data_IF_543155762591
#
_entry.id   IF_543155762591
#
_cell.length_a   1.000
_cell.length_b   1.000
_cell.length_c   1.000
_cell.angle_alpha   90.00
_cell.angle_beta   90.00
_cell.angle_gamma   90.00
#
_symmetry.space_group_name_H-M   'P 1'
#
loop_
_entity.id
_entity.type
_entity.pdbx_description
1 polymer ?
#
# COMPACT_ATOMS: atom_id res chain seq x y z
N UNK A 1 -1.81 -17.72 -25.23
CA UNK A 1 -1.82 -17.07 -24.40
C UNK A 1 -2.00 -15.83 -23.39
N UNK A 2 -3.54 -15.51 -24.12
CA UNK A 2 -3.31 -14.24 -23.09
C UNK A 2 -4.14 -14.48 -21.69
N UNK A 3 -4.72 -15.67 -21.90
CA UNK A 3 -5.13 -16.38 -20.21
C UNK A 3 -4.21 -16.38 -19.39
N UNK A 4 -2.55 -16.91 -19.55
CA UNK A 4 -2.05 -16.88 -18.83
C UNK A 4 -1.28 -15.45 -18.12
N UNK A 5 -1.15 -14.75 -19.33
CA UNK A 5 -0.91 -12.90 -18.55
C UNK A 5 -1.89 -12.46 -17.78
N UNK A 6 -3.07 -12.74 -18.19
CA UNK A 6 -4.09 -12.30 -17.00
C UNK A 6 -4.00 -12.99 -15.35
N UNK A 7 -3.68 -14.17 -15.26
CA UNK A 7 -3.74 -14.98 -14.04
C UNK A 7 -2.27 -14.56 -13.41
N UNK A 8 -1.63 -13.87 -13.97
CA UNK A 8 -0.41 -13.32 -13.37
C UNK A 8 -0.32 -11.80 -12.98
N UNK A 9 -1.06 -10.72 -13.42
CA UNK A 9 -1.87 -9.83 -12.94
C UNK A 9 -2.12 -10.03 -12.08
N UNK A 10 -3.30 -10.77 -11.92
CA UNK A 10 -4.39 -11.08 -10.75
C UNK A 10 -3.53 -11.07 -9.70
N UNK A 11 -2.60 -12.43 -9.26
CA UNK A 11 -1.81 -12.92 -8.56
C UNK A 11 -0.63 -12.13 -8.42
N UNK A 12 -0.57 -10.53 -9.06
CA UNK A 12 0.98 -9.08 -8.48
C UNK A 12 -0.69 -8.37 -7.86
N UNK A 13 -1.47 -7.58 -8.42
CA UNK A 13 -2.76 -7.74 -7.51
C UNK A 13 -2.88 -8.00 -6.42
N UNK A 14 -3.08 -9.35 -6.04
CA UNK A 14 -3.42 -9.62 -4.67
C UNK A 14 -2.40 -9.60 -4.16
N UNK A 15 -1.29 -9.98 -4.35
CA UNK A 15 -0.02 -9.91 -4.00
C UNK A 15 0.09 -7.99 -3.20
N UNK A 16 0.68 -7.36 -4.13
CA UNK A 16 0.77 -5.91 -3.57
C UNK A 16 -0.31 -5.16 -2.60
N UNK A 17 -1.86 -5.67 -3.09
CA UNK A 17 -3.13 -5.09 -2.07
C UNK A 17 -2.63 -5.51 -1.09
N UNK A 18 -2.22 -7.08 -0.39
CA UNK A 18 -2.02 -7.51 0.59
C UNK A 18 -1.05 -7.01 1.38
N UNK A 19 -0.24 -6.47 0.88
CA UNK A 19 1.24 -5.87 1.14
C UNK A 19 0.61 -4.48 1.61
N UNK A 20 -0.37 -3.33 1.04
CA UNK A 20 -1.29 -2.94 1.40
C UNK A 20 -1.33 -2.40 2.51
N UNK A 21 -2.27 -3.51 2.51
CA UNK A 21 -3.37 -3.70 3.94
C UNK A 21 -2.53 -3.49 4.91
N UNK A 22 -1.04 -4.68 4.86
CA UNK A 22 -0.57 -4.39 6.39
C UNK A 22 0.10 -3.28 6.50
N UNK A 23 0.58 -2.82 5.45
CA UNK A 23 1.28 -0.82 5.74
C UNK A 23 0.36 -0.09 6.14
N UNK A 24 -1.00 -0.23 5.67
CA UNK A 24 -2.05 0.68 6.06
C UNK A 24 -2.50 0.02 7.95
N UNK A 25 -2.70 -1.06 7.83
CA UNK A 25 -2.44 -1.38 9.53
C UNK A 25 -1.97 -0.93 10.59
N UNK A 26 -0.41 -1.17 9.53
CA UNK A 26 0.62 -0.97 10.88
C UNK A 26 0.60 0.87 11.12
N UNK A 27 0.63 1.82 9.93
CA UNK A 27 0.63 2.89 9.90
C UNK A 27 -1.14 3.56 11.33
N UNK A 28 -1.97 2.93 10.65
CA UNK A 28 -3.10 2.91 12.14
C UNK A 28 -2.51 2.76 13.54
N UNK A 29 -2.37 1.91 13.29
CA UNK A 29 -1.33 1.26 14.84
C UNK A 29 -0.62 2.39 15.48
N UNK A 30 0.65 2.86 14.77
CA UNK A 30 1.46 3.65 15.06
C UNK A 30 0.40 4.82 15.85
N UNK A 31 -0.42 5.54 14.06
CA UNK A 31 -1.17 6.42 14.90
C UNK A 31 -1.66 6.44 16.14
N UNK A 32 -2.59 5.47 16.52
CA UNK A 32 -3.27 4.84 17.43
C UNK A 32 -2.45 4.95 19.44
N UNK A 33 -1.02 4.09 19.12
CA UNK A 33 0.19 4.03 20.16
C UNK A 33 0.59 5.64 20.31
N UNK A 34 0.66 6.62 19.32
CA UNK A 34 1.00 7.79 19.63
C UNK A 34 0.38 9.11 20.53
N UNK A 35 -1.06 8.89 20.04
CA UNK A 35 -2.08 9.45 20.53
C UNK A 35 -2.71 8.90 21.97
N UNK A 36 -2.24 7.49 22.09
CA UNK A 36 -2.16 7.32 23.50
C UNK A 36 -1.67 7.58 24.37
N UNK A 37 -0.09 7.79 24.01
CA UNK A 37 1.05 8.04 24.71
C UNK A 37 1.13 9.90 25.15
N UNK A 38 0.32 11.16 24.08
CA UNK A 38 -0.21 11.82 24.21
C UNK A 38 1.29 13.08 23.71
N UNK A 39 2.45 11.87 22.90
CA UNK A 39 3.87 12.56 22.31
C UNK A 39 3.60 12.17 20.88
N UNK A 40 3.29 13.14 19.91
CA UNK A 40 3.69 13.53 18.89
C UNK A 40 4.62 13.65 18.47
N UNK A 41 5.83 12.93 18.56
CA UNK A 41 7.20 13.37 18.44
C UNK A 41 7.21 13.32 16.67
N UNK A 42 8.07 14.71 16.51
CA UNK A 42 8.25 15.17 15.01
C UNK A 42 8.94 13.38 14.12
N UNK A 43 9.91 12.75 14.79
CA UNK A 43 10.26 11.08 14.20
C UNK A 43 8.94 10.49 14.01
N UNK A 44 7.89 10.15 14.53
CA UNK A 44 7.08 9.36 14.66
C UNK A 44 6.24 10.00 13.60
N UNK A 45 5.84 11.02 13.43
CA UNK A 45 5.22 11.70 12.29
C UNK A 45 5.96 11.65 10.73
N UNK A 46 6.93 11.97 11.05
CA UNK A 46 7.87 11.58 9.76
C UNK A 46 7.96 9.89 9.56
N UNK A 47 7.65 9.26 10.26
CA UNK A 47 7.58 8.52 9.84
C UNK A 47 5.97 7.49 9.08
N UNK A 48 5.21 8.25 9.54
CA UNK A 48 4.14 8.00 9.12
C UNK A 48 3.77 8.93 8.08
N UNK A 49 4.42 9.92 7.50
CA UNK A 49 4.21 9.99 6.19
C UNK A 49 4.91 9.77 5.60
N UNK A 50 6.23 8.97 5.58
CA UNK A 50 6.76 8.07 4.71
C UNK A 50 5.78 6.85 4.64
N UNK A 51 5.43 6.18 5.46
CA UNK A 51 4.80 4.47 5.20
C UNK A 51 3.39 4.71 4.13
N UNK A 52 2.88 6.28 4.23
CA UNK A 52 1.50 7.03 3.38
C UNK A 52 2.41 7.31 1.99
N UNK A 53 3.30 7.51 1.75
CA UNK A 53 4.23 8.16 0.75
C UNK A 53 4.24 7.00 -0.03
N UNK A 54 4.89 5.30 0.39
CA UNK A 54 5.07 3.99 0.07
C UNK A 54 3.58 3.20 -0.12
N UNK A 55 2.57 3.75 0.91
CA UNK A 55 1.35 3.66 0.58
C UNK A 55 0.78 3.76 -1.02
N UNK A 56 0.52 5.15 -1.37
CA UNK A 56 0.45 6.08 -2.68
C UNK A 56 0.99 5.51 -3.40
N UNK A 57 2.03 4.81 -3.53
CA UNK A 57 3.11 4.20 -4.65
C UNK A 57 2.54 3.38 -5.26
N UNK A 58 2.65 2.47 -4.04
CA UNK A 58 1.80 0.43 -4.48
C UNK A 58 0.25 1.23 -4.76
N UNK A 59 -0.40 1.82 -4.28
CA UNK A 59 -1.73 2.23 -4.58
C UNK A 59 -1.34 2.61 -6.41
N UNK A 60 -0.83 3.52 -6.82
CA UNK A 60 -0.90 4.03 -7.90
C UNK A 60 -0.10 2.46 -9.32
N UNK A 61 0.68 1.70 -8.79
CA UNK A 61 1.46 0.39 -9.00
C UNK A 61 0.55 -0.40 -9.37
N UNK A 62 -0.71 -0.98 -8.47
CA UNK A 62 -1.99 -1.49 -8.95
C UNK A 62 -3.13 -0.91 -9.81
N UNK A 63 -3.46 0.48 -9.96
CA UNK A 63 -3.92 1.00 -10.63
C UNK A 63 -3.12 0.77 -12.09
N UNK A 64 -2.05 1.15 -12.27
CA UNK A 64 -1.12 1.04 -13.37
C UNK A 64 -1.29 -0.41 -14.02
N UNK A 65 -1.35 -1.48 -13.31
CA UNK A 65 -1.65 -2.84 -13.50
C UNK A 65 -2.43 -3.12 -13.85
N UNK A 66 -4.01 -2.49 -13.70
CA UNK A 66 -5.40 -2.55 -14.40
C UNK A 66 -5.35 -1.68 -15.62
N UNK A 67 -4.66 -0.60 -15.63
CA UNK A 67 -4.57 0.05 -17.26
C UNK A 67 -4.21 -0.91 -17.83
N UNK A 68 -2.72 -1.33 -17.63
CA UNK A 68 -1.93 -2.06 -18.74
C UNK A 68 -2.62 -3.26 -19.08
N UNK A 69 -3.43 -4.00 -18.15
CA UNK A 69 -5.06 -5.36 -18.53
C UNK A 69 -5.66 -4.67 -19.48
N UNK A 70 -6.03 -3.21 -19.50
CA UNK A 70 -7.61 -3.24 -19.99
C UNK A 70 -6.63 -2.70 -21.66
N UNK A 71 -5.19 -2.01 -22.04
CA UNK A 71 -5.06 -2.12 -23.25
C UNK A 71 -4.50 -3.01 -24.05
N UNK A 72 -4.12 -4.64 -23.55
CA UNK A 72 -3.44 -5.38 -24.25
C UNK A 72 -4.78 -6.74 -24.08
#
# INVERSE_FOLDING_TARGET
MVKIKKLKTDTMEKLIGGLMFIFAASAIFIFVNSLKAGILAQDVAILEILIILVLAVLAQTVILLRIYDMHL
#
